data_IF_836792996922
#
_entry.id   IF_836792996922
#
_cell.length_a   1.000
_cell.length_b   1.000
_cell.length_c   1.000
_cell.angle_alpha   90.00
_cell.angle_beta   90.00
_cell.angle_gamma   90.00
#
_symmetry.space_group_name_H-M   'P 1'
#
loop_
_entity.id
_entity.type
_entity.pdbx_description
1 polymer ?
#
# COMPACT_ATOMS: atom_id res chain seq x y z
N UNK A 1 -6.00 6.25 3.91
CA UNK A 1 -5.03 5.76 2.72
C UNK A 1 -5.00 6.68 2.00
N UNK A 2 -6.14 7.68 1.11
CA UNK A 2 -5.65 8.45 -0.07
C UNK A 2 -5.04 9.23 0.68
N UNK A 3 -4.89 10.14 1.86
CA UNK A 3 -4.92 11.36 2.57
C UNK A 3 -3.40 10.80 3.00
N UNK A 4 -3.18 9.87 3.03
CA UNK A 4 -1.71 9.54 3.76
C UNK A 4 -0.79 9.06 2.45
N UNK A 5 -1.33 8.51 1.24
CA UNK A 5 -0.63 8.59 -0.27
C UNK A 5 -0.81 10.25 -0.24
N UNK A 6 -1.02 10.74 -0.08
CA UNK A 6 -0.99 12.55 -0.16
C UNK A 6 0.09 13.29 0.19
N UNK A 7 -0.23 12.99 1.77
CA UNK A 7 0.91 13.70 2.55
C UNK A 7 2.66 13.13 2.26
N UNK A 8 2.67 11.79 1.92
CA UNK A 8 3.49 10.92 1.94
C UNK A 8 4.18 11.67 0.44
N UNK A 9 3.65 11.79 -0.52
CA UNK A 9 3.72 11.87 -1.95
C UNK A 9 4.48 13.46 -2.04
N UNK A 10 3.75 14.54 -1.17
CA UNK A 10 3.82 15.84 -1.18
C UNK A 10 5.25 16.38 -0.89
N UNK A 11 5.49 17.07 -1.55
CA UNK A 11 7.24 17.37 -1.11
C UNK A 11 8.38 16.06 -1.71
N UNK A 12 7.84 15.09 -1.85
CA UNK A 12 9.04 14.07 -2.36
C UNK A 12 9.29 14.18 -3.57
N UNK A 13 10.42 13.55 -3.87
CA UNK A 13 11.03 13.51 -5.49
C UNK A 13 10.41 12.26 -6.08
N UNK A 14 9.45 12.54 -6.64
CA UNK A 14 8.45 11.70 -7.49
C UNK A 14 8.19 11.97 -9.02
N UNK A 15 8.32 11.27 -10.27
CA UNK A 15 7.75 11.13 -11.80
C UNK A 15 6.60 13.02 -11.48
N UNK A 16 6.52 13.25 -12.62
CA UNK A 16 5.70 14.15 -13.10
C UNK A 16 3.85 13.86 -12.92
N UNK A 17 3.95 12.44 -12.68
CA UNK A 17 2.48 11.99 -12.93
C UNK A 17 2.09 10.80 -11.48
N UNK A 18 2.84 11.01 -10.66
CA UNK A 18 2.56 10.55 -9.18
C UNK A 18 0.93 10.65 -8.66
N UNK A 19 0.58 11.28 -9.07
CA UNK A 19 -1.24 11.37 -8.89
C UNK A 19 -1.46 11.60 -7.10
N UNK A 20 -1.07 12.72 -6.75
CA UNK A 20 -1.22 12.89 -5.09
C UNK A 20 -2.47 12.22 -4.69
N UNK A 21 -2.29 11.54 -3.86
CA UNK A 21 -3.74 10.64 -3.04
C UNK A 21 -4.91 10.14 -4.25
N UNK A 22 -4.65 9.97 -5.61
CA UNK A 22 -5.40 9.39 -6.60
C UNK A 22 -5.16 7.81 -6.59
N UNK A 23 -6.65 7.22 -6.40
CA UNK A 23 -6.05 6.05 -7.44
C UNK A 23 -5.84 5.43 -8.90
N UNK A 24 -4.42 4.90 -9.28
CA UNK A 24 -4.70 5.10 -10.30
C UNK A 24 -6.05 4.48 -11.75
N UNK A 25 -6.15 5.26 -12.40
CA UNK A 25 -6.89 5.33 -13.90
C UNK A 25 -6.73 4.15 -14.82
N UNK A 26 -5.51 3.86 -14.77
CA UNK A 26 -4.32 3.43 -15.78
C UNK A 26 -3.95 2.02 -15.68
N UNK A 27 -3.59 0.69 -16.21
CA UNK A 27 -2.81 0.01 -15.64
C UNK A 27 -1.72 0.29 -15.60
N UNK A 28 -0.94 -0.53 -14.34
CA UNK A 28 0.37 -0.33 -13.71
C UNK A 28 1.07 -1.55 -14.13
N UNK A 29 2.30 -1.76 -14.07
CA UNK A 29 3.17 -2.79 -13.79
C UNK A 29 4.93 -2.61 -13.25
N UNK A 30 5.18 -3.63 -12.69
CA UNK A 30 6.71 -3.54 -11.79
C UNK A 30 7.39 -4.77 -12.68
N UNK A 31 8.64 -3.56 -13.12
CA UNK A 31 9.95 -4.25 -13.94
C UNK A 31 9.04 -4.23 -15.57
N UNK A 32 10.49 -4.68 -16.57
CA UNK A 32 10.31 -4.37 -17.38
C UNK A 32 9.47 -2.94 -18.08
N UNK A 33 9.48 -3.50 -19.14
CA UNK A 33 9.05 -2.08 -19.96
C UNK A 33 7.27 -2.11 -20.32
N UNK A 34 7.04 -3.08 -20.52
CA UNK A 34 5.37 -3.35 -21.01
C UNK A 34 5.02 -4.71 -19.91
N UNK A 35 3.35 -4.68 -19.90
CA UNK A 35 2.40 -5.79 -19.13
C UNK A 35 3.15 -7.19 -19.40
N UNK A 36 3.58 -7.11 -20.98
CA UNK A 36 3.89 -8.60 -21.39
C UNK A 36 5.55 -9.14 -21.03
N UNK A 37 6.66 -8.00 -20.46
CA UNK A 37 7.96 -8.77 -19.78
C UNK A 37 7.86 -8.11 -18.55
N UNK A 38 6.84 -7.72 -17.60
CA UNK A 38 7.03 -6.96 -16.57
C UNK A 38 6.96 -8.11 -15.45
N UNK A 39 7.42 -8.02 -14.14
CA UNK A 39 7.85 -9.13 -13.53
C UNK A 39 6.86 -9.61 -12.83
N UNK A 40 5.75 -8.61 -12.74
CA UNK A 40 4.49 -8.35 -11.85
C UNK A 40 3.25 -7.11 -12.36
N UNK A 41 2.24 -7.92 -12.62
CA UNK A 41 1.37 -7.27 -13.45
C UNK A 41 -0.31 -6.88 -12.39
N UNK A 42 0.01 -5.94 -11.51
CA UNK A 42 -1.17 -5.85 -10.30
C UNK A 42 -2.59 -5.77 -11.30
N UNK A 43 -3.86 -6.24 -10.55
CA UNK A 43 -4.50 -6.19 -10.91
C UNK A 43 -5.23 -5.04 -12.01
N UNK A 44 -6.08 -5.59 -12.72
CA UNK A 44 -7.34 -4.49 -13.56
C UNK A 44 -7.80 -3.22 -12.53
N UNK A 45 -7.78 -1.90 -13.60
CA UNK A 45 -8.39 -1.04 -12.35
C UNK A 45 -9.88 -0.88 -12.12
N UNK A 46 -10.66 -2.35 -12.94
CA UNK A 46 -12.30 -2.62 -12.16
C UNK A 46 -11.86 -3.41 -11.30
N UNK A 47 -10.91 -4.95 -11.13
CA UNK A 47 -10.48 -5.58 -9.95
C UNK A 47 -9.81 -5.18 -8.82
N UNK A 48 -9.21 -3.74 -8.80
CA UNK A 48 -8.29 -3.11 -8.17
C UNK A 48 -9.19 -2.41 -7.25
N UNK A 49 -10.43 -1.58 -8.05
CA UNK A 49 -11.34 -1.16 -7.34
C UNK A 49 -12.14 -2.48 -6.00
N UNK A 50 -12.69 -3.40 -6.81
CA UNK A 50 -12.90 -4.22 -6.10
C UNK A 50 -12.10 -4.86 -4.59
N UNK A 51 -10.77 -5.20 -5.17
CA UNK A 51 -9.68 -5.63 -3.99
C UNK A 51 -9.54 -4.11 -3.20
N UNK A 52 -10.03 -3.24 -3.00
CA UNK A 52 -9.30 -2.30 -2.38
C UNK A 52 -10.93 -2.27 -1.55
N UNK A 53 -12.24 -2.63 -1.55
CA UNK A 53 -13.60 -2.71 -1.21
C UNK A 53 -13.05 -3.83 -0.05
N UNK A 54 -12.81 -5.34 -0.30
CA UNK A 54 -12.43 -6.54 0.02
C UNK A 54 -11.35 -6.24 1.25
N UNK A 55 -10.06 -5.06 0.86
CA UNK A 55 -9.05 -4.89 1.87
C UNK A 55 -9.43 -3.82 2.84
N UNK A 56 -10.49 -3.05 2.45
CA UNK A 56 -11.31 -2.17 3.64
C UNK A 56 -12.23 -3.53 4.86
N UNK A 57 -12.62 -4.29 4.26
CA UNK A 57 -13.90 -4.90 4.26
C UNK A 57 -12.90 -5.44 5.66
N UNK A 58 -11.66 -6.32 5.32
CA UNK A 58 -10.43 -6.84 5.99
C UNK A 58 -10.01 -6.18 6.93
N UNK A 59 -10.25 -4.67 7.06
CA UNK A 59 -8.90 -4.00 8.21
C UNK A 59 -9.96 -3.73 9.52
N UNK A 60 -11.53 -3.43 8.74
CA UNK A 60 -12.87 -3.37 10.04
C UNK A 60 -12.97 -4.69 10.70
N UNK A 61 -13.04 -5.75 9.75
CA UNK A 61 -13.57 -6.94 10.77
C UNK A 61 -13.07 -7.79 11.94
N UNK A 62 -12.01 -6.54 12.52
CA UNK A 62 -11.63 -7.13 13.56
C UNK A 62 -10.33 -8.51 13.46
N UNK A 63 -9.34 -8.47 14.51
CA UNK A 63 -8.50 -9.13 13.97
C UNK A 63 -8.92 -10.45 14.37
N UNK A 64 -8.85 -11.56 13.30
CA UNK A 64 -9.31 -13.00 13.41
C UNK A 64 -8.29 -13.66 13.36
N UNK A 65 -6.69 -12.97 13.92
CA UNK A 65 -5.66 -13.52 14.03
C UNK A 65 -4.23 -12.68 14.49
N UNK A 66 -3.24 -13.25 15.09
CA UNK A 66 -2.65 -12.50 15.87
C UNK A 66 -2.21 -11.34 14.89
N UNK A 67 -2.29 -10.08 15.57
CA UNK A 67 -2.20 -8.78 15.67
C UNK A 67 -0.89 -8.38 13.95
N UNK A 68 0.06 -9.23 14.35
CA UNK A 68 1.41 -9.03 13.41
C UNK A 68 1.39 -9.87 12.27
N UNK A 69 0.47 -11.09 12.23
CA UNK A 69 0.13 -11.45 11.08
C UNK A 69 -0.87 -11.10 10.11
N UNK A 70 -1.61 -10.15 10.78
CA UNK A 70 -2.62 -9.05 10.10
C UNK A 70 -1.89 -8.06 9.41
N UNK A 71 -1.27 -7.43 10.64
CA UNK A 71 -0.40 -6.65 9.58
C UNK A 71 0.35 -7.12 8.37
N UNK A 72 1.01 -8.02 8.57
CA UNK A 72 1.87 -8.70 7.33
C UNK A 72 0.87 -9.07 6.35
N UNK A 73 -0.04 -9.31 6.24
CA UNK A 73 -0.94 -9.88 5.44
C UNK A 73 -1.60 -8.43 4.56
N UNK A 74 -2.00 -7.42 5.85
CA UNK A 74 -2.76 -6.18 4.73
C UNK A 74 -1.16 -5.54 4.29
N UNK A 75 -0.08 -5.33 4.62
CA UNK A 75 1.06 -5.20 3.87
C UNK A 75 0.95 -5.48 2.36
N UNK A 76 0.86 -6.95 2.26
CA UNK A 76 0.81 -7.82 1.42
C UNK A 76 0.29 -7.59 0.32
N UNK A 77 -1.14 -7.89 0.92
CA UNK A 77 -2.73 -7.50 0.13
C UNK A 77 -2.30 -5.88 -0.87
N UNK A 78 -2.06 -4.90 0.19
CA UNK A 78 -2.12 -3.31 -0.42
C UNK A 78 -1.06 -3.21 -1.49
N UNK A 79 0.05 -4.23 -1.22
CA UNK A 79 1.30 -4.27 -2.40
C UNK A 79 0.92 -4.88 -3.41
N UNK A 80 0.26 -5.89 -3.26
CA UNK A 80 -0.40 -6.58 -4.45
C UNK A 80 -1.41 -5.55 -5.52
N UNK A 81 -2.51 -5.07 -5.00
CA UNK A 81 -3.32 -4.07 -5.36
C UNK A 81 -2.07 -3.31 -6.35
N UNK A 82 -1.81 -2.78 -5.62
CA UNK A 82 -0.73 -1.30 -6.04
C UNK A 82 -1.50 -0.31 -6.99
N UNK A 83 -2.23 0.12 -5.62
CA UNK A 83 -3.46 1.45 -6.03
C UNK A 83 -3.09 2.84 -6.40
N UNK A 84 -1.81 2.83 -6.50
CA UNK A 84 -1.33 4.36 -6.68
C UNK A 84 -0.54 3.90 -8.10
N UNK A 85 0.06 5.38 -8.72
CA UNK A 85 0.59 5.38 -9.90
C UNK A 85 2.48 5.17 -9.47
N UNK A 86 2.76 5.72 -8.16
CA UNK A 86 3.65 5.95 -7.45
C UNK A 86 3.46 5.53 -6.12
N UNK A 87 4.31 5.38 -5.23
CA UNK A 87 4.29 5.62 -3.72
C UNK A 87 3.87 4.30 -2.70
N UNK A 88 3.39 2.89 -3.50
CA UNK A 88 2.89 1.93 -3.62
C UNK A 88 3.85 1.44 -2.10
N UNK A 89 5.26 1.30 -2.23
CA UNK A 89 5.91 0.90 -1.46
C UNK A 89 5.76 1.79 0.10
N UNK A 90 6.45 3.22 -0.16
CA UNK A 90 6.43 3.91 1.07
C UNK A 90 5.26 3.67 1.69
N UNK A 91 4.10 3.68 1.39
CA UNK A 91 2.76 4.05 1.69
C UNK A 91 2.38 2.58 2.33
N UNK A 92 2.73 1.79 1.93
CA UNK A 92 2.49 0.60 2.47
C UNK A 92 3.32 0.43 3.58
N UNK A 93 4.67 0.38 3.77
CA UNK A 93 5.86 0.30 4.26
C UNK A 93 4.93 1.73 5.87
N UNK A 94 4.65 2.57 5.80
CA UNK A 94 4.01 3.59 6.73
C UNK A 94 2.53 2.90 7.21
N UNK A 95 2.02 2.07 6.22
CA UNK A 95 0.61 1.17 6.94
C UNK A 95 0.95 0.18 8.23
N UNK A 96 2.86 -0.71 8.07
CA UNK A 96 2.82 -1.63 8.87
C UNK A 96 2.89 -0.39 10.15
N UNK A 97 4.10 0.42 10.24
CA UNK A 97 3.82 1.32 11.36
C UNK A 97 2.26 2.33 12.16
N UNK A 98 1.61 2.64 10.86
CA UNK A 98 0.03 2.94 11.59
C UNK A 98 -0.60 1.94 12.48
N UNK A 99 -0.66 0.59 11.66
CA UNK A 99 -1.31 -0.32 12.70
C UNK A 99 -0.69 -0.91 13.36
N UNK A 100 0.89 -0.85 13.74
CA UNK A 100 1.60 -1.39 15.16
C UNK A 100 1.04 -0.15 16.29
N UNK A 101 0.87 0.86 15.94
CA UNK A 101 0.47 1.97 16.58
C UNK A 101 -0.99 1.90 17.21
N UNK A 102 -1.96 1.60 16.22
CA UNK A 102 -3.25 1.60 16.44
C UNK A 102 -3.66 0.07 17.01
N UNK A 103 -2.65 -0.72 16.75
CA UNK A 103 -3.16 -2.02 17.86
C UNK A 103 -2.77 -2.14 19.31
N UNK A 104 -1.75 -0.55 19.69
CA UNK A 104 -0.89 -0.65 20.85
C UNK A 104 -0.29 -1.60 20.68
N UNK A 105 1.06 -1.89 19.71
CA UNK A 105 2.07 -2.95 19.76
C UNK A 105 3.04 -2.28 19.96
N UNK A 106 3.22 -0.77 19.35
CA UNK A 106 4.18 0.33 19.42
C UNK A 106 3.54 1.48 19.73
N UNK A 107 4.32 2.07 21.17
CA UNK A 107 3.49 3.44 21.85
C UNK A 107 4.15 4.85 20.77
N UNK A 108 4.94 4.93 20.38
CA UNK A 108 5.81 5.62 19.29
C UNK A 108 6.00 5.12 18.33
N UNK A 109 6.24 5.62 16.93
CA UNK A 109 7.04 5.65 15.38
C UNK A 109 8.18 5.30 15.21
N UNK A 110 9.16 4.71 16.34
CA UNK A 110 9.79 5.03 16.02
C UNK A 110 11.01 3.23 15.61
N UNK A 111 10.16 2.79 14.86
CA UNK A 111 10.83 1.13 14.66
C UNK A 111 10.67 1.05 12.88
N UNK A 112 12.53 1.48 12.44
CA UNK A 112 13.01 1.89 11.62
C UNK A 112 12.76 0.64 10.46
N UNK A 113 11.42 -0.03 10.37
CA UNK A 113 11.08 -1.19 9.65
C UNK A 113 12.01 -1.23 8.34
N UNK A 114 12.08 -0.04 7.11
CA UNK A 114 13.19 0.03 5.86
C UNK A 114 14.41 0.00 5.71
N UNK A 115 15.02 -0.87 7.33
CA UNK A 115 16.62 -1.23 6.87
C UNK A 115 16.67 -2.78 6.89
N UNK A 116 15.57 -3.11 6.65
CA UNK A 116 15.31 -4.88 6.75
C UNK A 116 15.08 -5.21 5.40
N UNK A 117 13.92 -4.18 4.48
CA UNK A 117 13.40 -4.38 3.04
C UNK A 117 14.05 -3.41 1.92
#
# INVERSE_FOLDING_TARGET
MREVHSQLIEGARTPHFADPGQFRRSQNWIGGTSPSNALFVPPSVDEMNRALHDFESFLHAGLQAPPLLHIALTHAQFETIHPFLDGNGRTGRLLITMLLCYWKLLERPVLFLSAYF
#
